data_IF_278720338542
#
_entry.id   IF_278720338542
#
_cell.length_a   1.000
_cell.length_b   1.000
_cell.length_c   1.000
_cell.angle_alpha   90.00
_cell.angle_beta   90.00
_cell.angle_gamma   90.00
#
_symmetry.space_group_name_H-M   'P 1'
#
loop_
_entity.id
_entity.type
_entity.pdbx_description
1 polymer ?
#
# COMPACT_ATOMS: atom_id res chain seq x y z
N UNK A 1 10.60 -47.14 5.17
CA UNK A 1 10.72 -45.96 4.18
C UNK A 1 9.35 -45.37 4.08
N UNK A 2 8.66 -45.09 3.61
CA UNK A 2 7.33 -44.90 3.43
C UNK A 2 6.97 -43.84 4.73
N UNK A 3 7.19 -43.86 6.43
CA UNK A 3 7.17 -43.33 7.16
C UNK A 3 8.24 -42.52 7.25
N UNK A 4 9.25 -42.56 6.97
CA UNK A 4 10.61 -41.69 7.19
C UNK A 4 10.48 -40.48 6.14
N UNK A 5 10.04 -41.02 4.62
CA UNK A 5 9.51 -39.63 3.61
C UNK A 5 8.18 -39.04 4.33
N UNK A 6 7.19 -39.39 5.13
CA UNK A 6 6.20 -38.89 5.39
C UNK A 6 6.61 -37.34 6.65
N UNK A 7 7.45 -37.96 7.11
CA UNK A 7 7.85 -37.53 8.39
C UNK A 7 9.22 -36.23 8.06
N UNK A 8 9.70 -35.86 7.16
CA UNK A 8 11.01 -35.60 6.10
C UNK A 8 9.99 -34.52 5.60
N UNK A 9 8.76 -34.97 4.79
CA UNK A 9 7.65 -34.38 4.09
C UNK A 9 7.30 -32.71 4.90
N UNK A 10 6.80 -33.29 6.41
CA UNK A 10 5.94 -32.76 7.29
C UNK A 10 6.93 -31.70 7.59
N UNK A 11 8.12 -32.23 8.14
CA UNK A 11 9.08 -30.84 8.89
C UNK A 11 10.09 -30.03 8.02
N UNK A 12 9.77 -30.57 5.82
CA UNK A 12 10.07 -29.18 5.68
C UNK A 12 9.10 -28.24 5.21
N UNK A 13 7.53 -28.58 5.50
CA UNK A 13 6.60 -27.36 4.95
C UNK A 13 6.35 -27.12 6.53
N UNK A 14 7.29 -27.38 7.80
CA UNK A 14 6.67 -26.60 8.92
C UNK A 14 7.32 -25.17 8.96
N UNK A 15 6.42 -24.21 9.36
CA UNK A 15 7.24 -22.34 9.30
C UNK A 15 8.29 -22.80 10.32
N UNK A 16 9.73 -22.67 9.92
CA UNK A 16 10.77 -22.51 11.35
C UNK A 16 10.47 -21.40 11.94
N UNK A 17 9.82 -21.08 12.67
CA UNK A 17 9.78 -20.36 13.93
C UNK A 17 8.64 -20.86 14.80
N UNK A 18 8.68 -19.79 16.05
CA UNK A 18 7.26 -20.35 17.16
C UNK A 18 6.32 -19.59 16.54
N UNK A 19 4.72 -20.34 16.78
CA UNK A 19 3.84 -19.79 16.76
C UNK A 19 3.32 -18.40 17.15
N UNK A 20 4.29 -17.85 18.53
CA UNK A 20 4.82 -16.75 18.99
C UNK A 20 5.30 -15.45 18.05
N UNK A 21 6.27 -15.96 17.50
CA UNK A 21 6.90 -15.20 16.59
C UNK A 21 5.76 -14.90 15.00
N UNK A 22 5.47 -16.26 14.76
CA UNK A 22 4.03 -15.92 13.55
C UNK A 22 3.59 -14.80 13.46
N UNK A 23 2.92 -15.24 15.12
CA UNK A 23 1.84 -14.19 15.30
C UNK A 23 2.23 -12.60 15.65
N UNK A 24 3.73 -12.54 16.16
CA UNK A 24 3.93 -11.13 15.87
C UNK A 24 4.22 -10.60 15.05
N UNK A 25 4.99 -11.35 13.78
CA UNK A 25 4.87 -10.87 12.60
C UNK A 25 3.95 -10.52 11.57
N UNK A 26 2.99 -11.19 12.21
CA UNK A 26 1.48 -10.98 11.60
C UNK A 26 1.05 -9.46 12.02
N UNK A 27 1.08 -9.36 13.40
CA UNK A 27 0.82 -8.39 14.26
C UNK A 27 1.33 -7.16 13.93
N UNK A 28 2.68 -7.11 13.75
CA UNK A 28 3.39 -5.94 13.21
C UNK A 28 3.19 -5.72 11.95
N UNK A 29 2.82 -6.27 10.92
CA UNK A 29 2.33 -5.80 9.89
C UNK A 29 1.46 -5.74 9.68
N UNK A 30 0.01 -6.21 10.42
CA UNK A 30 -0.89 -5.15 10.30
C UNK A 30 -1.41 -4.13 11.03
N UNK A 31 -0.14 -3.55 12.16
CA UNK A 31 -0.54 -2.61 12.34
C UNK A 31 0.80 -1.49 11.90
N UNK A 32 1.19 -1.60 10.55
CA UNK A 32 1.62 -0.84 9.88
C UNK A 32 1.05 -0.30 8.80
N UNK A 33 0.20 -1.52 8.46
CA UNK A 33 -1.18 -1.42 7.38
C UNK A 33 -2.30 -0.26 8.27
N UNK A 34 -2.56 -0.42 9.42
CA UNK A 34 -3.13 0.32 9.92
C UNK A 34 -2.79 1.70 9.79
N UNK A 35 -1.39 1.92 10.24
CA UNK A 35 -1.07 3.36 10.30
C UNK A 35 -0.74 4.34 8.91
N UNK A 36 -0.69 3.04 7.92
CA UNK A 36 -0.82 3.50 6.86
C UNK A 36 -1.94 3.97 6.19
N UNK A 37 -3.39 3.17 6.77
CA UNK A 37 -4.67 3.74 6.32
C UNK A 37 -5.03 4.48 7.03
N UNK A 38 -3.93 5.18 8.33
CA UNK A 38 -5.11 6.16 9.20
C UNK A 38 -3.98 7.64 8.65
N UNK A 39 -2.86 7.26 8.09
CA UNK A 39 -2.15 8.79 7.38
C UNK A 39 -3.18 8.84 5.98
N UNK A 40 -3.58 7.70 5.28
CA UNK A 40 -4.53 7.89 4.22
C UNK A 40 -5.62 8.64 4.38
N UNK A 41 -6.02 8.19 5.61
CA UNK A 41 -7.31 9.12 5.96
C UNK A 41 -7.66 10.21 6.55
N UNK A 42 -6.18 10.72 6.44
CA UNK A 42 -6.36 12.14 7.45
C UNK A 42 -4.68 12.97 6.60
N UNK A 43 -4.75 12.43 5.13
CA UNK A 43 -3.77 13.33 4.92
C UNK A 43 -3.57 14.29 4.32
N UNK A 44 -4.48 15.03 4.72
CA UNK A 44 -4.34 16.75 4.64
C UNK A 44 -3.48 17.11 6.00
N UNK A 45 -4.34 16.69 6.85
CA UNK A 45 -3.68 16.82 8.71
C UNK A 45 -2.25 16.64 8.63
N UNK A 46 -1.72 15.33 8.00
CA UNK A 46 0.01 14.84 8.35
C UNK A 46 0.62 15.50 7.81
N UNK A 47 0.03 15.76 6.20
CA UNK A 47 0.83 16.45 5.09
C UNK A 47 0.35 17.81 4.94
N UNK A 48 -0.18 18.88 5.62
CA UNK A 48 -0.58 20.41 5.40
C UNK A 48 0.24 21.09 4.59
N UNK A 49 -0.49 22.14 3.65
CA UNK A 49 0.76 22.88 2.59
C UNK A 49 -0.48 23.62 1.99
N UNK A 50 -1.15 22.59 1.02
CA UNK A 50 -1.74 22.75 -0.17
C UNK A 50 -3.23 23.25 -0.03
N UNK A 51 -3.48 23.92 -1.03
CA UNK A 51 -5.19 24.17 -1.20
C UNK A 51 -6.54 23.20 -1.07
N UNK A 52 -6.03 22.01 -2.22
CA UNK A 52 -7.01 21.22 -2.65
C UNK A 52 -5.98 19.62 -2.67
N UNK A 53 -7.03 18.51 -1.87
CA UNK A 53 -6.24 17.33 -2.15
C UNK A 53 -6.92 16.32 -2.41
N UNK A 54 -6.49 15.82 -3.23
CA UNK A 54 -7.13 14.11 -4.16
C UNK A 54 -6.28 13.20 -3.41
N UNK A 55 -6.98 12.77 -2.67
CA UNK A 55 -6.16 11.15 -2.14
C UNK A 55 -7.09 9.99 -2.99
N UNK A 56 -6.29 9.22 -3.96
CA UNK A 56 -6.81 7.96 -4.00
C UNK A 56 -6.05 6.88 -4.13
N UNK A 57 -6.42 5.49 -3.01
CA UNK A 57 -6.18 5.03 -2.37
C UNK A 57 -6.93 3.48 -2.82
N UNK A 58 -5.66 2.48 -3.32
CA UNK A 58 -6.46 1.44 -3.19
C UNK A 58 -6.50 0.36 -1.78
N UNK A 59 -7.35 0.03 -1.71
CA UNK A 59 -7.64 -1.07 -0.36
C UNK A 59 -6.21 -1.88 -0.17
N UNK A 60 -6.64 -1.36 1.62
CA UNK A 60 -4.93 -2.02 2.34
C UNK A 60 -5.57 -2.51 2.54
N UNK A 61 -4.70 -4.13 2.61
CA UNK A 61 -5.14 -5.37 3.34
C UNK A 61 -4.17 -6.29 2.25
N UNK A 62 -3.58 -7.47 3.52
CA UNK A 62 -2.70 -8.63 2.94
C UNK A 62 -3.25 -10.21 3.30
N UNK A 63 -3.07 -11.06 3.25
CA UNK A 63 -2.91 -12.60 3.41
C UNK A 63 -1.93 -12.57 4.43
N UNK A 64 -2.55 -13.10 5.41
CA UNK A 64 -1.30 -13.43 6.71
C UNK A 64 -0.32 -14.79 6.32
N UNK A 65 -1.07 -15.29 5.34
CA UNK A 65 -0.16 -16.83 4.87
C UNK A 65 0.98 -16.55 4.05
N UNK A 66 0.39 -15.61 3.05
CA UNK A 66 1.55 -15.13 2.21
C UNK A 66 2.57 -14.43 2.75
N UNK A 67 2.53 -13.56 3.78
CA UNK A 67 3.28 -12.87 4.17
C UNK A 67 4.19 -13.52 5.69
N UNK A 68 3.95 -14.56 6.48
CA UNK A 68 4.54 -15.90 6.59
C UNK A 68 5.12 -17.15 5.57
N UNK A 69 4.86 -17.23 4.98
CA UNK A 69 5.62 -17.56 4.11
C UNK A 69 6.59 -17.25 3.32
N UNK A 70 6.59 -15.93 2.84
CA UNK A 70 7.78 -15.02 2.17
C UNK A 70 9.17 -14.88 3.41
N UNK A 71 8.35 -15.05 4.26
CA UNK A 71 9.29 -14.71 5.67
C UNK A 71 10.44 -15.80 5.49
N UNK A 72 9.02 -16.67 6.23
CA UNK A 72 9.93 -18.33 6.18
C UNK A 72 10.90 -18.72 4.97
N UNK A 73 10.27 -18.55 3.78
CA UNK A 73 10.92 -18.52 2.69
C UNK A 73 12.71 -18.00 2.36
N UNK A 74 12.43 -16.65 2.96
CA UNK A 74 13.37 -15.76 2.78
C UNK A 74 14.83 -16.37 3.56
N UNK A 75 14.09 -16.71 4.39
CA UNK A 75 15.16 -17.81 5.56
C UNK A 75 15.74 -19.42 5.20
N UNK A 76 15.02 -19.51 3.78
CA UNK A 76 15.56 -20.72 3.38
C UNK A 76 15.77 -22.14 4.63
N UNK A 77 14.32 -22.12 5.82
CA UNK A 77 14.25 -23.12 6.57
C UNK A 77 14.93 -23.03 7.45
N UNK A 78 15.89 -22.02 7.88
CA UNK A 78 16.21 -21.53 8.96
C UNK A 78 15.78 -20.92 10.19
N UNK A 79 15.53 -21.27 11.06
CA UNK A 79 14.93 -20.64 12.50
C UNK A 79 14.91 -19.13 11.98
N UNK A 80 13.83 -18.73 12.37
CA UNK A 80 13.42 -16.97 12.36
C UNK A 80 12.60 -16.49 13.93
N UNK A 81 13.14 -15.48 14.26
CA UNK A 81 12.32 -15.02 14.98
C UNK A 81 11.83 -13.31 14.67
N UNK A 82 10.69 -12.97 15.22
CA UNK A 82 10.36 -11.21 14.63
C UNK A 82 11.35 -10.95 14.69
N UNK A 83 12.54 -10.47 15.60
CA UNK A 83 13.55 -9.49 15.19
C UNK A 83 14.39 -9.61 14.20
N UNK A 84 14.57 -11.44 13.80
CA UNK A 84 15.35 -11.18 12.40
C UNK A 84 14.58 -11.18 11.13
N UNK A 85 12.78 -11.10 11.55
CA UNK A 85 12.28 -11.44 10.31
C UNK A 85 11.96 -9.78 9.90
N UNK A 86 11.79 -8.54 10.97
CA UNK A 86 11.44 -7.50 11.09
C UNK A 86 11.92 -6.79 9.49
N UNK A 87 13.12 -6.74 9.46
CA UNK A 87 13.86 -6.39 7.76
C UNK A 87 13.37 -6.67 6.79
N UNK A 88 12.26 -7.96 6.97
CA UNK A 88 11.91 -8.65 5.95
C UNK A 88 10.60 -7.96 5.64
N UNK A 89 10.02 -7.70 6.88
CA UNK A 89 8.72 -7.59 6.94
C UNK A 89 8.42 -5.85 6.04
N UNK A 90 9.65 -5.43 6.92
CA UNK A 90 9.38 -3.43 6.08
C UNK A 90 9.84 -3.66 4.69
N UNK A 91 10.57 -4.31 4.30
CA UNK A 91 10.97 -4.26 2.57
C UNK A 91 9.63 -4.85 2.00
N UNK A 92 8.85 -5.72 2.41
CA UNK A 92 7.93 -6.31 1.80
C UNK A 92 6.70 -5.54 1.96
N UNK A 93 6.88 -4.59 2.72
CA UNK A 93 5.52 -3.73 2.95
C UNK A 93 5.46 -2.67 1.84
N UNK A 94 6.94 -2.06 1.98
CA UNK A 94 7.79 -1.29 0.77
C UNK A 94 7.38 -1.47 -0.19
N UNK A 95 7.46 -2.79 -0.47
CA UNK A 95 7.33 -3.21 -2.37
C UNK A 95 5.81 -3.13 -2.18
N UNK A 96 5.02 -3.54 -1.25
CA UNK A 96 3.38 -3.68 -1.49
C UNK A 96 2.50 -2.45 -1.37
N UNK A 97 3.14 -1.53 -0.87
CA UNK A 97 2.31 -0.31 -0.52
C UNK A 97 3.13 0.96 -1.31
N UNK A 98 2.96 1.48 -2.24
CA UNK A 98 3.50 2.71 -3.07
C UNK A 98 2.84 3.81 -2.63
N UNK A 99 2.98 4.74 -1.95
CA UNK A 99 2.59 6.27 -2.00
C UNK A 99 3.44 7.04 -2.85
N UNK A 100 2.42 7.72 -4.28
CA UNK A 100 2.81 8.51 -5.05
C UNK A 100 2.07 10.19 -4.58
N UNK A 101 2.78 10.97 -4.48
CA UNK A 101 2.45 12.59 -4.32
C UNK A 101 2.67 13.17 -5.60
N UNK A 102 1.82 13.66 -6.01
CA UNK A 102 2.05 14.75 -7.42
C UNK A 102 1.25 16.19 -6.72
N UNK A 103 2.01 17.13 -7.20
CA UNK A 103 1.94 18.46 -6.58
C UNK A 103 1.77 19.64 -8.07
N UNK A 104 0.00 20.03 -7.90
CA UNK A 104 0.01 20.99 -9.24
C UNK A 104 -0.52 22.26 -9.05
N UNK A 105 0.17 23.37 -9.73
CA UNK A 105 -0.44 24.68 -9.66
C UNK A 105 -1.03 25.34 -10.36
N UNK A 106 -2.44 26.00 -9.89
CA UNK A 106 -3.09 27.14 -11.67
C UNK A 106 -3.46 27.97 -10.85
N UNK A 107 -3.62 29.29 -11.67
CA UNK A 107 -3.83 30.55 -11.53
C UNK A 107 -4.99 30.48 -11.38
N UNK A 108 -5.66 31.18 -10.32
CA UNK A 108 -7.29 30.97 -9.45
C UNK A 108 -7.21 32.67 -9.68
N UNK A 109 -7.99 33.35 -10.01
CA UNK A 109 -8.76 34.50 -9.43
C UNK A 109 -9.59 35.15 -8.44
N UNK A 110 -9.22 36.00 -7.34
CA UNK A 110 -9.97 36.08 -6.13
C UNK A 110 -10.69 37.59 -6.83
N UNK A 111 -12.10 38.15 -5.98
CA UNK A 111 -12.45 39.40 -6.32
C UNK A 111 -11.76 39.99 -5.11
N UNK A 112 -11.22 41.11 -5.50
CA UNK A 112 -10.92 42.16 -3.89
C UNK A 112 -11.49 43.67 -4.67
N UNK A 113 -12.21 43.95 -3.80
CA UNK A 113 -12.89 45.42 -3.64
C UNK A 113 -11.99 46.61 -3.56
N UNK A 114 -11.53 47.30 -4.44
CA UNK A 114 -10.75 48.43 -4.11
C UNK A 114 -11.63 49.80 -4.08
N UNK A 115 -10.90 50.45 -3.03
CA UNK A 115 -11.67 52.14 -3.38
C UNK A 115 -10.44 53.33 -4.38
N UNK A 116 -11.65 53.65 -4.76
CA UNK A 116 -11.16 54.85 -5.75
C UNK A 116 -11.12 56.27 -5.47
N UNK A 117 -10.67 56.94 -5.75
CA UNK A 117 -11.43 58.78 -5.59
C UNK A 117 -11.94 59.55 -6.84
N UNK A 118 -12.36 60.17 -7.10
CA UNK A 118 -13.33 61.05 -8.25
C UNK A 118 -13.79 62.41 -7.60
N UNK A 119 -13.18 63.21 -8.00
CA UNK A 119 -13.56 64.61 -8.42
C UNK A 119 -14.40 64.40 -9.45
N UNK A 120 -16.01 64.88 -8.93
CA UNK A 120 -17.54 65.30 -8.91
C UNK A 120 -17.35 66.81 -9.01
N UNK A 121 -17.39 67.11 -10.46
CA UNK A 121 -18.09 68.53 -10.65
C UNK A 121 -19.52 68.86 -10.49
N UNK A 122 -20.04 70.05 -9.45
CA UNK A 122 -21.75 69.77 -9.46
C UNK A 122 -21.86 70.74 -10.73
N UNK A 123 -22.96 70.31 -11.33
CA UNK A 123 -23.15 70.67 -12.80
C UNK A 123 -24.14 71.87 -12.19
N UNK A 124 -24.75 72.55 -11.39
CA UNK A 124 -25.21 73.96 -11.15
C UNK A 124 -24.51 75.30 -10.41
N UNK A 125 -23.59 74.67 -9.36
CA UNK A 125 -22.45 75.50 -8.79
C UNK A 125 -21.43 75.79 -9.27
N UNK A 126 -20.92 74.71 -10.09
CA UNK A 126 -19.50 73.91 -10.47
C UNK A 126 -18.49 74.49 -9.40
N UNK A 127 -18.55 73.52 -8.63
CA UNK A 127 -17.80 73.52 -7.50
C UNK A 127 -17.55 71.98 -7.65
N UNK A 128 -16.20 71.88 -7.19
CA UNK A 128 -15.82 69.98 -7.47
C UNK A 128 -15.45 69.68 -5.80
N UNK A 129 -15.79 68.59 -5.54
CA UNK A 129 -15.98 67.76 -4.77
C UNK A 129 -14.88 66.36 -5.13
N UNK A 130 -14.12 66.15 -3.86
CA UNK A 130 -13.82 64.49 -4.23
C UNK A 130 -14.98 63.51 -4.10
N UNK A 131 -14.76 62.48 -4.57
CA UNK A 131 -16.42 61.20 -4.26
C UNK A 131 -15.41 60.14 -4.12
N UNK A 132 -15.34 59.21 -3.32
CA UNK A 132 -14.75 57.83 -3.15
C UNK A 132 -16.13 57.03 -3.76
N UNK A 133 -15.46 55.96 -4.40
CA UNK A 133 -16.21 54.93 -5.33
C UNK A 133 -15.32 53.93 -4.99
N UNK A 134 -16.19 52.37 -5.35
CA UNK A 134 -15.50 51.34 -5.00
C UNK A 134 -15.48 50.67 -6.21
N UNK A 135 -14.77 49.86 -6.56
CA UNK A 135 -14.48 48.98 -7.93
C UNK A 135 -13.94 47.49 -7.11
N UNK A 136 -14.38 46.59 -8.09
CA UNK A 136 -13.96 45.07 -7.56
C UNK A 136 -12.61 44.88 -9.07
N UNK A 137 -11.70 44.17 -8.46
CA UNK A 137 -10.58 43.75 -9.14
C UNK A 137 -10.58 42.65 -9.29
N UNK A 138 -9.86 41.66 -10.18
CA UNK A 138 -10.06 40.46 -10.28
C UNK A 138 -8.33 40.23 -10.02
N UNK A 139 -8.01 39.45 -8.67
CA UNK A 139 -6.23 39.62 -8.52
C UNK A 139 -5.93 38.29 -8.51
N UNK A 140 -4.79 37.25 -9.75
CA UNK A 140 -4.53 36.29 -9.42
C UNK A 140 -3.84 35.67 -8.02
N UNK A 141 -4.32 34.26 -8.04
CA UNK A 141 -3.35 34.15 -6.84
C UNK A 141 -3.11 32.63 -7.46
N UNK A 142 -1.51 31.94 -6.72
CA UNK A 142 -1.38 30.46 -6.90
C UNK A 142 -2.40 29.71 -5.98
N UNK A 143 -2.88 28.91 -6.80
CA UNK A 143 -4.07 27.36 -6.00
C UNK A 143 -2.98 26.59 -6.60
N UNK A 144 -2.89 25.77 -5.46
CA UNK A 144 -1.76 24.11 -4.82
C UNK A 144 -2.90 23.17 -5.16
N UNK A 145 -2.92 22.09 -6.07
CA UNK A 145 -3.49 20.99 -5.59
C UNK A 145 -2.36 19.61 -5.74
N UNK A 146 -2.64 19.15 -4.34
CA UNK A 146 -2.20 17.72 -4.15
C UNK A 146 -2.89 16.34 -4.43
N UNK A 147 -2.19 15.60 -5.23
CA UNK A 147 -2.73 13.85 -6.12
C UNK A 147 -1.77 13.10 -5.16
N UNK A 148 -2.60 12.30 -4.44
CA UNK A 148 -1.86 11.37 -3.59
C UNK A 148 -2.40 10.23 -4.04
N UNK A 149 -1.50 9.16 -4.36
CA UNK A 149 -2.16 8.23 -5.32
C UNK A 149 -1.28 6.73 -4.35
N UNK A 150 -2.01 5.89 -3.35
CA UNK A 150 -1.57 4.70 -2.99
C UNK A 150 -2.18 3.56 -3.79
N UNK A 151 -1.09 2.43 -4.26
CA UNK A 151 -1.35 1.44 -5.32
C UNK A 151 -0.49 0.39 -3.98
N UNK A 152 -1.95 -0.35 -3.76
CA UNK A 152 -1.69 -1.39 -3.69
C UNK A 152 -1.24 -3.01 -4.40
N UNK A 153 0.20 -3.32 -4.56
CA UNK A 153 0.49 -4.25 -5.45
C UNK A 153 0.08 -5.95 -5.37
N UNK A 154 -0.38 -6.44 -4.46
CA UNK A 154 -0.81 -7.23 -3.66
C UNK A 154 0.50 -7.78 -3.40
N UNK A 155 0.61 -8.14 -1.67
CA UNK A 155 1.94 -9.24 -1.42
C UNK A 155 1.99 -10.27 -2.09
N UNK A 156 0.49 -11.14 -2.89
CA UNK A 156 1.20 -12.36 -3.36
C UNK A 156 1.62 -12.63 -4.70
N UNK A 157 1.82 -11.12 -5.18
CA UNK A 157 2.39 -11.15 -6.48
C UNK A 157 4.12 -10.81 -6.35
N UNK A 158 4.72 -10.19 -4.83
CA UNK A 158 5.75 -9.86 -4.79
C UNK A 158 6.98 -11.02 -4.83
N UNK A 159 6.63 -12.42 -4.18
CA UNK A 159 7.57 -13.47 -4.52
C UNK A 159 8.11 -13.57 -5.83
N UNK A 160 7.10 -13.68 -6.92
CA UNK A 160 7.81 -13.81 -8.41
C UNK A 160 8.73 -12.60 -8.91
N UNK A 161 8.52 -11.22 -8.57
CA UNK A 161 9.43 -10.41 -8.93
C UNK A 161 10.59 -10.44 -7.82
N UNK A 162 10.83 -11.11 -7.14
CA UNK A 162 11.58 -10.59 -5.85
C UNK A 162 12.51 -12.05 -5.39
N UNK A 163 11.74 -12.62 -5.75
CA UNK A 163 12.38 -14.08 -4.98
C UNK A 163 13.44 -15.29 -6.27
N UNK A 164 14.68 -15.96 -6.00
CA UNK A 164 15.09 -16.60 -6.59
C UNK A 164 13.95 -18.13 -7.35
N UNK A 165 14.16 -18.45 -7.97
CA UNK A 165 13.82 -19.64 -8.39
C UNK A 165 13.76 -20.97 -7.06
N UNK A 166 14.62 -20.89 -6.38
CA UNK A 166 15.37 -22.23 -5.17
C UNK A 166 14.21 -21.11 -3.98
N UNK A 167 14.43 -19.92 -3.80
CA UNK A 167 13.72 -19.25 -2.45
C UNK A 167 11.43 -19.75 -3.00
N UNK A 168 11.35 -19.13 -4.00
CA UNK A 168 9.82 -19.37 -4.84
C UNK A 168 9.65 -20.98 -4.13
N UNK A 169 10.41 -21.52 -4.95
CA UNK A 169 10.37 -23.07 -4.33
C UNK A 169 9.70 -23.51 -2.93
N UNK A 170 10.60 -23.20 -1.79
CA UNK A 170 9.93 -22.77 -0.56
C UNK A 170 9.13 -21.79 -0.29
N UNK A 171 8.17 -20.73 -0.85
CA UNK A 171 7.64 -19.79 -0.65
C UNK A 171 6.75 -21.05 -1.25
N UNK A 172 6.42 -21.67 -2.38
CA UNK A 172 5.07 -22.46 -2.71
C UNK A 172 4.94 -23.53 -1.68
N UNK A 173 6.43 -24.09 -1.41
CA UNK A 173 5.64 -25.39 -0.32
C UNK A 173 4.95 -24.93 1.07
N UNK A 174 5.23 -23.64 1.50
CA UNK A 174 5.15 -22.76 2.43
C UNK A 174 3.44 -22.53 2.22
N UNK A 175 3.36 -22.24 1.27
CA UNK A 175 1.80 -21.98 0.85
C UNK A 175 1.18 -22.82 1.19
N UNK A 176 1.19 -23.91 0.35
CA UNK A 176 0.53 -25.35 0.30
C UNK A 176 0.20 -26.19 1.62
N UNK A 177 1.17 -25.73 2.69
CA UNK A 177 1.11 -26.23 3.55
C UNK A 177 0.99 -25.58 4.95
N UNK A 178 0.58 -24.58 4.50
CA UNK A 178 0.41 -23.43 5.95
C UNK A 178 1.02 -23.09 6.76
N UNK A 179 2.39 -24.04 6.38
CA UNK A 179 3.21 -24.40 7.71
C UNK A 179 2.89 -25.37 9.06
N UNK A 180 2.09 -25.86 8.49
CA UNK A 180 1.46 -26.95 9.21
C UNK A 180 1.10 -26.11 10.55
N UNK A 181 0.06 -24.82 10.30
CA UNK A 181 -0.34 -24.76 11.24
C UNK A 181 -1.55 -23.90 11.14
N UNK A 182 -2.30 -24.59 10.37
CA UNK A 182 -3.83 -24.07 10.54
C UNK A 182 -4.27 -23.87 11.37
N UNK A 183 -5.08 -22.83 10.83
CA UNK A 183 -6.24 -21.60 11.60
C UNK A 183 -5.41 -20.86 12.67
N UNK A 184 -4.05 -20.88 12.69
CA UNK A 184 -3.07 -20.24 13.54
C UNK A 184 -3.53 -18.86 13.52
N UNK A 185 -4.12 -18.32 12.55
CA UNK A 185 -4.83 -16.77 11.74
C UNK A 185 -6.47 -16.95 12.21
N UNK A 186 -6.81 -17.82 12.73
CA UNK A 186 -8.13 -17.95 13.00
C UNK A 186 -8.98 -17.51 14.01
N UNK A 187 -10.10 -16.16 13.34
CA UNK A 187 -10.09 -15.04 13.56
C UNK A 187 -9.78 -13.71 13.20
N UNK A 188 -9.14 -13.66 12.85
CA UNK A 188 -8.35 -12.46 11.84
C UNK A 188 -9.14 -12.54 10.89
N UNK A 189 -9.70 -11.20 10.74
CA UNK A 189 -10.52 -10.60 9.61
C UNK A 189 -9.75 -10.90 8.18
N UNK A 190 -8.77 -10.21 8.48
CA UNK A 190 -7.81 -10.33 6.97
C UNK A 190 -7.23 -11.59 6.44
N UNK A 191 -7.08 -12.66 7.75
CA UNK A 191 -7.62 -14.62 7.26
C UNK A 191 -8.17 -14.50 6.09
N UNK A 192 -8.33 -14.54 5.22
CA UNK A 192 -9.50 -15.14 4.09
C UNK A 192 -8.97 -16.04 3.78
N UNK A 193 -8.88 -17.57 4.03
CA UNK A 193 -8.80 -19.01 3.33
C UNK A 193 -8.43 -18.36 2.04
N UNK A 194 -7.20 -19.70 1.67
CA UNK A 194 -6.99 -18.91 0.09
C UNK A 194 -8.51 -19.71 -0.86
N UNK A 195 -9.00 -19.03 -0.98
CA UNK A 195 -10.03 -18.88 -1.96
C UNK A 195 -9.45 -19.40 -3.29
N UNK A 196 -9.41 -20.47 -4.11
CA UNK A 196 -8.72 -20.51 -5.55
C UNK A 196 -7.66 -20.33 -5.85
N UNK A 197 -6.81 -20.70 -5.87
CA UNK A 197 -5.32 -20.49 -6.47
C UNK A 197 -5.45 -19.02 -8.04
N UNK A 198 -6.85 -19.92 -8.67
CA UNK A 198 -7.00 -18.50 -9.72
C UNK A 198 -7.10 -17.07 -9.61
N UNK A 199 -7.47 -16.74 -8.05
CA UNK A 199 -7.28 -15.60 -7.15
C UNK A 199 -6.23 -14.76 -7.12
N UNK A 200 -4.53 -15.60 -7.14
CA UNK A 200 -3.53 -14.81 -7.92
C UNK A 200 -3.44 -14.38 -8.85
N UNK A 201 -4.27 -12.64 -9.23
CA UNK A 201 -4.31 -12.42 -11.05
C UNK A 201 -2.34 -11.67 -10.64
N UNK A 202 -1.97 -13.13 -10.95
CA UNK A 202 -0.98 -12.93 -11.45
C UNK A 202 -0.70 -12.46 -12.69
N UNK A 203 -0.79 -10.95 -13.61
CA UNK A 203 -0.43 -10.80 -15.16
C UNK A 203 -0.15 -11.64 -15.80
N UNK A 204 -0.84 -12.03 -16.48
CA UNK A 204 -0.65 -13.09 -17.52
C UNK A 204 0.84 -12.98 -18.51
N UNK A 205 1.42 -11.75 -18.36
CA UNK A 205 2.73 -11.31 -18.49
C UNK A 205 3.52 -11.46 -17.78
N UNK A 206 3.35 -11.99 -16.61
CA UNK A 206 4.77 -12.25 -15.92
C UNK A 206 4.58 -14.06 -15.67
N UNK A 207 3.18 -14.40 -16.04
CA UNK A 207 2.98 -15.85 -16.04
C UNK A 207 3.80 -16.63 -17.29
N UNK A 208 3.88 -15.51 -18.60
CA UNK A 208 4.57 -15.84 -19.70
C UNK A 208 6.08 -15.79 -19.95
N UNK A 209 6.75 -14.70 -19.12
CA UNK A 209 7.50 -14.34 -18.78
C UNK A 209 8.33 -15.33 -18.02
N UNK A 210 8.15 -16.24 -17.68
CA UNK A 210 8.67 -17.20 -16.49
C UNK A 210 7.76 -18.83 -16.72
N UNK A 211 7.43 -19.93 -17.93
CA UNK A 211 6.84 -20.93 -18.35
C UNK A 211 7.14 -21.80 -16.74
N UNK A 212 8.10 -21.74 -16.09
CA UNK A 212 8.56 -22.57 -15.21
C UNK A 212 8.13 -22.36 -13.47
N UNK A 213 7.98 -21.45 -13.72
CA UNK A 213 6.72 -20.28 -12.52
C UNK A 213 5.23 -21.15 -12.37
N UNK A 214 4.76 -20.78 -13.98
CA UNK A 214 3.58 -20.90 -14.32
C UNK A 214 3.69 -22.53 -13.40
N UNK A 215 4.49 -23.31 -13.75
CA UNK A 215 4.20 -24.88 -13.67
C UNK A 215 4.05 -25.06 -12.10
N UNK A 216 5.47 -24.00 -11.44
CA UNK A 216 5.18 -24.81 -9.83
C UNK A 216 4.26 -23.86 -9.25
N UNK A 217 3.53 -22.83 -9.65
CA UNK A 217 2.05 -22.29 -8.86
C UNK A 217 1.39 -23.44 -9.63
N UNK A 218 1.14 -23.90 -10.37
CA UNK A 218 0.00 -25.13 -10.75
C UNK A 218 0.15 -26.19 -9.75
N UNK A 219 1.27 -26.47 -9.33
CA UNK A 219 1.50 -27.26 -8.70
C UNK A 219 1.69 -27.39 -7.37
N UNK A 220 1.74 -26.02 -6.82
CA UNK A 220 1.58 -25.84 -5.32
C UNK A 220 0.06 -25.45 -5.25
N UNK A 221 -0.70 -25.34 -6.03
CA UNK A 221 -2.20 -24.87 -5.63
C UNK A 221 -2.94 -26.46 -5.77
N UNK A 222 -2.16 -27.46 -6.76
CA UNK A 222 -3.12 -28.60 -6.83
C UNK A 222 -3.33 -29.59 -5.56
N UNK A 223 -2.72 -29.34 -4.62
CA UNK A 223 -2.13 -29.68 -3.02
C UNK A 223 -3.00 -28.98 -1.87
#
# INVERSE_FOLDING_TARGET
PLAQSVLESLVIGTYPATEDDVRAAERVYAEMERALQDEMDHYEQVHPGYDEYHVDADEIWHDPYVLIAIISAYFDGQEWTLDSAYPVIEKYFALQYVVTQTVSTETRYRTETRTGTQIVTDPETGQQRTETYTYDVQVPYAYTICEVRLENKNLSHLPVVSMSHHTMGMYALYMASHGNMEGIFSGNPYAVPLRDPTLYDIPQETLDADPTFATLMEEACKY
#
